data_IF_870266173731
#
_entry.id   IF_870266173731
#
_cell.length_a   1.000
_cell.length_b   1.000
_cell.length_c   1.000
_cell.angle_alpha   90.00
_cell.angle_beta   90.00
_cell.angle_gamma   90.00
#
_symmetry.space_group_name_H-M   'P 1'
#
loop_
_entity.id
_entity.type
_entity.pdbx_description
1 polymer ?
#
# COMPACT_ATOMS: atom_id res chain seq x y z
N UNK A 1 -19.33 -3.52 -2.05
CA UNK A 1 -17.81 -2.58 -1.83
C UNK A 1 -17.05 -2.67 -2.93
N UNK A 2 -16.18 -3.79 -3.93
CA UNK A 2 -15.79 -3.59 -5.01
C UNK A 2 -16.54 -2.68 -6.11
N UNK A 3 -18.08 -3.02 -6.16
CA UNK A 3 -18.92 -2.77 -7.42
C UNK A 3 -19.26 -0.94 -7.25
N UNK A 4 -18.64 -0.55 -5.85
CA UNK A 4 -18.70 0.99 -5.64
C UNK A 4 -17.78 1.49 -6.07
N UNK A 5 -16.51 0.98 -5.78
CA UNK A 5 -15.28 1.58 -6.07
C UNK A 5 -14.94 1.15 -7.30
N UNK A 6 -15.42 0.50 -8.49
CA UNK A 6 -15.62 0.52 -10.03
C UNK A 6 -16.42 1.69 -10.21
N UNK A 7 -17.21 1.97 -9.70
CA UNK A 7 -18.39 3.10 -10.02
C UNK A 7 -17.41 4.50 -9.77
N UNK A 8 -16.47 4.62 -8.54
CA UNK A 8 -15.95 5.37 -8.18
C UNK A 8 -14.55 5.56 -9.13
N UNK A 9 -14.10 4.51 -9.72
CA UNK A 9 -13.35 4.62 -10.82
C UNK A 9 -13.44 4.89 -11.60
N UNK A 10 -14.82 4.87 -12.19
CA UNK A 10 -15.32 5.24 -13.73
C UNK A 10 -15.81 6.72 -13.67
N UNK A 11 -16.34 7.51 -12.31
CA UNK A 11 -16.64 9.03 -12.20
C UNK A 11 -15.49 9.53 -12.22
N UNK A 12 -14.05 9.11 -11.14
CA UNK A 12 -12.80 10.02 -11.70
C UNK A 12 -12.40 9.60 -12.73
N UNK A 13 -12.19 8.87 -13.14
CA UNK A 13 -11.81 8.69 -14.74
C UNK A 13 -12.45 9.72 -15.96
N UNK A 14 -13.59 9.58 -15.89
CA UNK A 14 -14.58 10.52 -16.52
C UNK A 14 -14.21 11.81 -16.42
N UNK A 15 -14.67 12.43 -14.93
CA UNK A 15 -14.40 13.84 -14.13
C UNK A 15 -13.06 14.66 -14.50
N UNK A 16 -11.76 13.51 -13.97
CA UNK A 16 -10.12 14.05 -13.90
C UNK A 16 -9.43 13.23 -15.01
N UNK A 17 -9.59 12.67 -15.81
CA UNK A 17 -8.83 11.93 -16.82
C UNK A 17 -9.60 11.63 -18.14
N UNK A 18 -10.69 12.69 -18.16
CA UNK A 18 -11.26 12.95 -19.78
C UNK A 18 -11.47 11.54 -19.90
N UNK A 19 -11.80 10.18 -19.55
CA UNK A 19 -12.27 9.06 -19.72
C UNK A 19 -11.47 8.09 -20.19
N UNK A 20 -9.89 9.05 -20.29
CA UNK A 20 -8.71 8.07 -20.80
C UNK A 20 -8.45 6.64 -20.19
N UNK A 21 -8.61 6.82 -18.68
CA UNK A 21 -8.20 5.35 -18.44
C UNK A 21 -8.61 3.81 -18.64
N UNK A 22 -7.69 3.05 -18.51
CA UNK A 22 -8.66 1.91 -18.85
C UNK A 22 -9.35 0.97 -18.33
N UNK A 23 -10.41 0.33 -17.83
CA UNK A 23 -10.62 -0.27 -16.79
C UNK A 23 -10.03 -1.30 -15.98
N UNK A 24 -10.00 -1.08 -14.70
CA UNK A 24 -8.97 -1.96 -13.36
C UNK A 24 -10.16 -2.88 -12.88
N UNK A 25 -9.01 -3.84 -12.34
CA UNK A 25 -9.85 -5.07 -11.49
C UNK A 25 -9.14 -4.49 -10.19
N UNK A 26 -10.09 -4.43 -9.06
CA UNK A 26 -9.90 -4.72 -7.75
C UNK A 26 -9.50 -5.65 -7.10
N UNK A 27 -8.68 -6.30 -6.72
CA UNK A 27 -8.20 -7.15 -6.41
C UNK A 27 -7.71 -6.88 -4.28
N UNK A 28 -8.21 -7.81 -3.50
CA UNK A 28 -8.16 -7.95 -2.25
C UNK A 28 -6.11 -8.53 -1.70
N UNK A 29 -5.66 -7.84 -1.22
CA UNK A 29 -4.47 -7.94 -0.91
C UNK A 29 -3.71 -7.17 0.43
N UNK A 30 -4.36 -8.07 1.24
CA UNK A 30 -4.23 -7.25 2.88
C UNK A 30 -2.46 -7.50 3.19
N UNK A 31 -2.05 -8.32 2.67
CA UNK A 31 -0.74 -8.08 3.05
C UNK A 31 0.07 -6.64 2.86
N UNK A 32 -0.43 -6.31 1.98
CA UNK A 32 0.26 -4.74 1.61
C UNK A 32 -0.33 -3.33 2.31
N UNK A 33 0.10 -2.53 3.27
CA UNK A 33 -0.09 -1.89 4.42
C UNK A 33 -1.05 -0.57 3.70
N UNK A 34 -0.61 -0.33 2.51
CA UNK A 34 -1.06 1.30 1.74
C UNK A 34 -2.96 0.57 1.79
N UNK A 35 -3.84 1.62 1.37
CA UNK A 35 -5.33 1.82 0.83
C UNK A 35 -5.04 0.40 -0.24
N UNK A 36 -4.84 1.74 -1.36
CA UNK A 36 -4.52 0.90 -2.88
C UNK A 36 -3.13 1.13 -3.27
N UNK A 37 -3.13 0.22 -4.22
CA UNK A 37 -1.06 -0.61 -4.65
C UNK A 37 -1.70 -0.75 -6.19
N UNK A 38 -1.05 0.57 -6.72
CA UNK A 38 -0.83 -0.28 -8.19
C UNK A 38 -0.17 -1.05 -8.75
N UNK A 39 -0.54 -1.94 -9.27
CA UNK A 39 0.15 -3.75 -9.45
C UNK A 39 0.08 -3.60 -11.13
N UNK A 40 -0.77 -3.36 -11.83
CA UNK A 40 -0.19 -2.95 -13.14
C UNK A 40 -1.85 -2.13 -14.24
N UNK A 41 -1.50 -1.90 -15.36
CA UNK A 41 -2.59 -0.44 -15.85
C UNK A 41 -3.71 -1.49 -15.98
N UNK A 42 -4.03 -2.84 -15.38
CA UNK A 42 -5.63 -3.20 -15.40
C UNK A 42 -5.61 -3.97 -13.62
N UNK A 43 -4.98 -3.42 -13.12
CA UNK A 43 -5.23 -4.22 -11.33
C UNK A 43 -4.88 -3.20 -10.26
N UNK A 44 -5.58 -2.65 -10.03
CA UNK A 44 -5.29 -1.95 -8.52
C UNK A 44 -5.70 -3.11 -7.23
N UNK A 45 -4.66 -3.30 -6.40
CA UNK A 45 -5.00 -3.94 -4.91
C UNK A 45 -5.57 -3.44 -4.11
N UNK A 46 -6.19 -3.88 -3.32
CA UNK A 46 -6.57 -3.16 -1.83
C UNK A 46 -6.13 -4.00 -0.46
N UNK A 47 -5.15 -3.29 0.08
CA UNK A 47 -4.57 -3.12 1.35
C UNK A 47 -5.24 -3.04 2.09
N UNK A 48 -4.56 -3.87 3.39
CA UNK A 48 -4.92 -3.37 4.85
C UNK A 48 -5.29 -1.94 5.57
N UNK A 49 -4.25 -1.02 4.95
CA UNK A 49 -4.88 0.46 5.12
C UNK A 49 -6.56 0.76 4.56
N UNK A 50 -6.98 -0.11 4.02
CA UNK A 50 -8.43 -0.01 3.62
C UNK A 50 -9.25 0.19 4.92
N UNK A 51 -8.94 -0.83 5.96
CA UNK A 51 -9.91 -1.12 7.02
C UNK A 51 -9.96 0.00 8.02
N UNK A 52 -9.20 1.16 7.91
CA UNK A 52 -9.50 2.87 9.06
C UNK A 52 -9.42 3.66 8.39
N UNK A 53 -9.53 3.80 6.69
CA UNK A 53 -9.29 4.86 5.81
C UNK A 53 -10.89 5.51 5.54
N UNK A 54 -10.89 6.82 5.71
CA UNK A 54 -12.43 7.39 5.91
C UNK A 54 -12.81 7.57 4.56
N UNK A 55 -14.02 8.35 3.78
CA UNK A 55 -14.22 8.22 2.60
C UNK A 55 -12.98 9.37 1.40
N UNK A 56 -12.98 10.27 2.12
CA UNK A 56 -12.31 11.25 1.62
C UNK A 56 -10.37 10.23 1.32
N UNK A 57 -9.54 9.59 2.32
CA UNK A 57 -8.73 9.15 2.42
C UNK A 57 -8.75 7.97 1.54
N UNK A 58 -9.87 7.21 1.47
CA UNK A 58 -10.45 6.44 -0.09
C UNK A 58 -10.08 6.26 -1.25
N UNK A 59 -10.83 7.50 -1.62
CA UNK A 59 -10.82 7.98 -3.06
C UNK A 59 -9.58 9.55 -3.41
N UNK A 60 -8.70 9.89 -2.40
CA UNK A 60 -7.53 10.11 -2.67
C UNK A 60 -6.69 9.18 -2.94
N UNK A 61 -6.46 8.31 -2.11
CA UNK A 61 -5.87 6.63 -2.42
C UNK A 61 -5.81 6.11 -4.04
N UNK A 62 -7.48 6.39 -3.94
CA UNK A 62 -7.79 5.40 -5.25
C UNK A 62 -6.66 6.59 -6.40
N UNK A 63 -7.20 7.93 -6.83
CA UNK A 63 -6.91 8.96 -7.59
C UNK A 63 -5.35 8.88 -7.13
N UNK A 64 -4.47 8.71 -6.11
CA UNK A 64 -3.07 8.22 -6.29
C UNK A 64 -2.69 7.20 -6.98
N UNK A 65 -3.60 5.96 -7.31
CA UNK A 65 -3.37 4.81 -7.72
C UNK A 65 -3.98 5.15 -8.98
N UNK A 66 -4.43 5.62 -9.58
CA UNK A 66 -5.00 5.85 -11.12
C UNK A 66 -4.00 6.76 -11.66
N UNK A 67 -3.29 7.96 -11.01
CA UNK A 67 -2.17 8.55 -11.58
C UNK A 67 -0.99 7.66 -12.02
N UNK A 68 -1.07 6.56 -11.40
CA UNK A 68 0.34 5.27 -11.66
C UNK A 68 0.11 4.70 -12.97
N UNK A 69 -1.60 4.73 -13.12
CA UNK A 69 -2.39 3.87 -14.36
C UNK A 69 -2.27 4.86 -15.36
N UNK A 70 -2.38 6.40 -15.13
CA UNK A 70 -2.42 7.35 -16.48
C UNK A 70 -0.75 6.94 -16.44
N UNK A 71 0.38 7.19 -15.72
CA UNK A 71 1.64 7.22 -16.58
C UNK A 71 1.79 6.31 -17.08
N UNK A 72 1.39 4.70 -16.81
CA UNK A 72 2.10 3.23 -16.75
C UNK A 72 1.66 3.42 -18.54
N UNK A 73 -0.35 3.98 -18.89
CA UNK A 73 -0.25 3.88 -20.20
C UNK A 73 0.93 4.49 -20.95
N UNK A 74 0.62 5.68 -20.33
CA UNK A 74 1.29 6.46 -21.40
C UNK A 74 2.94 6.37 -21.58
N UNK A 75 3.46 5.35 -21.12
CA UNK A 75 4.69 4.69 -21.03
C UNK A 75 5.98 5.95 -20.21
N UNK A 76 5.54 6.62 -19.28
CA UNK A 76 6.00 7.13 -18.24
C UNK A 76 6.31 6.70 -17.34
N UNK A 77 7.57 6.25 -16.88
CA UNK A 77 8.03 5.75 -15.66
C UNK A 77 8.33 7.03 -14.31
N UNK A 78 7.16 6.78 -13.65
CA UNK A 78 6.80 7.35 -12.82
C UNK A 78 7.27 7.13 -11.44
N UNK A 79 8.06 6.26 -11.29
CA UNK A 79 8.92 5.39 -9.83
C UNK A 79 9.81 5.00 -10.23
N UNK A 80 11.22 5.03 -8.89
CA UNK A 80 11.79 4.25 -9.13
C UNK A 80 12.04 3.49 -8.90
N UNK A 81 13.64 2.19 -8.77
CA UNK A 81 13.60 1.08 -8.68
C UNK A 81 13.02 0.67 -6.92
N UNK A 82 13.35 1.51 -6.09
CA UNK A 82 13.03 1.66 -4.95
C UNK A 82 11.41 2.00 -4.43
N UNK A 83 10.74 2.09 -5.49
CA UNK A 83 9.52 2.52 -5.01
C UNK A 83 9.12 3.66 -5.13
N UNK A 84 10.14 4.40 -5.02
CA UNK A 84 9.98 6.55 -4.64
C UNK A 84 9.34 6.81 -5.85
N UNK A 85 8.17 7.66 -5.59
CA UNK A 85 8.02 8.27 -6.82
C UNK A 85 8.80 9.40 -7.40
N UNK A 86 8.86 9.59 -8.92
CA UNK A 86 9.86 10.46 -9.78
C UNK A 86 8.89 11.78 -9.73
N UNK A 87 9.31 12.74 -10.49
CA UNK A 87 9.07 14.01 -10.57
C UNK A 87 7.70 13.98 -11.81
N UNK A 88 7.38 12.75 -12.54
CA UNK A 88 6.92 12.60 -13.39
C UNK A 88 5.25 12.40 -12.77
N UNK A 89 5.42 11.43 -11.56
CA UNK A 89 4.23 11.08 -10.48
C UNK A 89 3.50 12.83 -10.35
N UNK A 90 4.91 13.32 -9.67
CA UNK A 90 4.11 14.84 -8.71
C UNK A 90 3.12 15.58 -9.95
N UNK A 91 3.91 15.72 -10.98
CA UNK A 91 3.47 16.14 -12.25
C UNK A 91 1.66 16.03 -12.32
N UNK A 92 1.47 14.49 -12.41
CA UNK A 92 0.65 13.54 -12.86
C UNK A 92 -0.54 14.09 -11.44
N UNK A 93 -0.32 13.77 -10.18
CA UNK A 93 -0.64 14.30 -8.95
C UNK A 93 -1.17 15.49 -8.97
N UNK A 94 -0.62 16.69 -9.40
CA UNK A 94 -0.98 17.98 -9.23
C UNK A 94 -1.93 18.04 -10.12
N UNK A 95 -2.09 17.29 -11.71
CA UNK A 95 -3.03 17.57 -12.57
C UNK A 95 -4.36 17.24 -12.28
N UNK A 96 -4.23 16.68 -11.34
CA UNK A 96 -5.67 15.61 -11.01
C UNK A 96 -6.64 16.23 -9.45
N UNK A 97 -5.50 17.37 -9.02
CA UNK A 97 -6.15 17.60 -7.46
C UNK A 97 -5.04 17.04 -6.65
N UNK A 98 -4.54 16.72 -6.51
CA UNK A 98 -3.71 16.31 -5.33
C UNK A 98 -2.34 16.98 -4.98
N UNK A 99 -2.63 16.59 -3.20
CA UNK A 99 -1.71 17.89 -2.75
C UNK A 99 -0.15 16.88 -3.15
N UNK A 100 0.87 17.42 -3.05
CA UNK A 100 2.14 16.41 -3.29
C UNK A 100 3.29 17.07 -2.45
N UNK A 101 3.97 16.38 -1.77
CA UNK A 101 5.28 16.54 -0.40
C UNK A 101 6.70 16.33 -1.34
N UNK A 102 7.24 16.92 -0.90
CA UNK A 102 8.47 16.67 -1.76
C UNK A 102 9.49 15.96 -0.32
N UNK A 103 10.48 14.89 -0.60
CA UNK A 103 11.04 14.95 0.54
C UNK A 103 12.46 14.53 0.53
N UNK A 104 13.53 15.65 0.59
CA UNK A 104 15.02 16.01 0.31
C UNK A 104 15.30 14.30 0.08
N UNK A 105 15.09 13.47 0.60
CA UNK A 105 15.47 11.92 0.69
C UNK A 105 15.32 11.05 -0.24
N UNK A 106 13.49 11.02 -0.12
CA UNK A 106 13.10 9.88 -0.32
C UNK A 106 12.09 10.57 -1.60
N UNK A 107 11.79 11.05 -2.78
CA UNK A 107 11.57 11.56 -3.66
C UNK A 107 10.31 12.08 -3.36
N UNK A 108 9.08 12.03 -4.09
CA UNK A 108 7.93 12.79 -4.02
C UNK A 108 6.81 11.77 -3.64
N UNK A 109 5.85 12.32 -2.80
CA UNK A 109 4.78 11.88 -2.26
C UNK A 109 3.39 12.34 -2.54
N UNK A 110 2.71 11.75 -2.83
CA UNK A 110 1.28 12.31 -2.23
C UNK A 110 0.80 12.13 -0.83
N UNK A 111 0.10 13.22 -0.38
CA UNK A 111 -0.27 13.83 0.90
C UNK A 111 -1.52 13.09 0.77
N UNK A 112 -2.58 12.24 1.45
CA UNK A 112 -3.44 12.30 2.06
C UNK A 112 -3.52 13.04 3.06
N UNK A 113 -4.59 13.14 3.80
CA UNK A 113 -4.86 14.21 4.78
C UNK A 113 -4.78 14.07 6.28
N UNK A 114 -3.87 12.15 6.03
CA UNK A 114 -3.37 11.86 7.71
C UNK A 114 -1.55 12.51 7.58
N UNK A 115 -0.97 12.91 6.32
CA UNK A 115 0.51 13.23 6.32
C UNK A 115 0.30 15.15 6.09
N UNK A 116 0.40 15.85 7.21
CA UNK A 116 0.30 17.18 7.55
C UNK A 116 1.47 17.89 8.10
N UNK A 117 2.55 16.97 8.10
CA UNK A 117 3.63 17.57 8.85
C UNK A 117 5.05 17.09 7.55
N UNK A 118 4.85 17.34 6.11
CA UNK A 118 5.75 17.80 5.47
C UNK A 118 6.55 18.97 5.27
N UNK A 119 7.74 19.03 5.45
CA UNK A 119 8.25 20.17 4.90
C UNK A 119 8.15 21.22 3.83
N UNK A 120 7.64 20.83 2.51
CA UNK A 120 7.65 21.10 1.22
C UNK A 120 6.14 20.63 0.94
N UNK A 121 5.07 20.99 1.13
CA UNK A 121 3.79 20.66 0.10
C UNK A 121 3.69 21.75 -1.34
N UNK A 122 3.80 20.83 -2.13
CA UNK A 122 3.02 21.40 -3.28
C UNK A 122 1.59 21.05 -3.63
N UNK A 123 1.09 22.28 -3.99
CA UNK A 123 -0.35 22.17 -4.19
C UNK A 123 -1.04 22.44 -6.17
N UNK A 124 -2.22 21.62 -6.32
CA UNK A 124 -2.59 21.97 -7.18
C UNK A 124 -3.27 23.52 -7.22
N UNK A 125 -3.52 24.24 -8.64
CA UNK A 125 -4.32 25.44 -8.55
C UNK A 125 -5.52 25.16 -7.86
N UNK A 126 -5.97 26.94 -8.27
CA UNK A 126 -7.36 26.22 -6.90
C UNK A 126 -8.87 25.59 -8.13
N UNK A 127 -8.52 25.78 -9.60
CA UNK A 127 -9.57 25.10 -10.29
C UNK A 127 -9.16 23.90 -10.52
N UNK A 128 -8.22 23.53 -10.64
CA UNK A 128 -7.97 22.16 -10.48
C UNK A 128 -8.14 21.48 -8.95
N UNK A 129 -8.07 22.03 -7.95
CA UNK A 129 -8.61 21.59 -6.86
C UNK A 129 -10.32 21.70 -6.13
N UNK A 130 -10.49 22.62 -6.76
CA UNK A 130 -12.50 22.66 -7.19
C UNK A 130 -12.93 21.27 -7.85
N UNK A 131 -12.58 21.42 -9.19
CA UNK A 131 -12.53 20.36 -10.17
C UNK A 131 -12.51 18.85 -9.23
N UNK A 132 -11.23 18.53 -8.57
CA UNK A 132 -11.27 17.42 -8.07
C UNK A 132 -12.49 17.05 -6.95
N UNK A 133 -12.91 18.38 -6.17
CA UNK A 133 -14.07 18.23 -4.77
C UNK A 133 -15.36 17.93 -5.86
N UNK A 134 -15.41 19.03 -6.44
CA UNK A 134 -16.66 18.29 -7.71
C UNK A 134 -17.18 17.03 -7.64
N UNK A 135 -16.18 16.62 -8.01
CA UNK A 135 -16.25 15.08 -8.65
C UNK A 135 -16.17 13.52 -7.30
N UNK A 136 -15.40 14.53 -6.42
CA UNK A 136 -15.45 13.88 -5.33
C UNK A 136 -17.09 13.44 -4.65
N UNK A 137 -17.69 14.75 -4.74
CA UNK A 137 -18.91 15.30 -4.24
C UNK A 137 -19.88 14.10 -4.70
N UNK A 138 -19.50 13.71 -5.87
CA UNK A 138 -20.68 13.28 -6.81
C UNK A 138 -20.57 11.78 -6.52
N UNK A 139 -19.46 11.10 -5.42
CA UNK A 139 -19.17 9.70 -5.33
C UNK A 139 -20.15 9.55 -4.04
N UNK A 140 -21.02 8.43 -4.87
CA UNK A 140 -21.32 7.51 -3.31
C UNK A 140 -20.54 6.31 -2.66
N UNK A 141 -20.09 6.33 -1.56
CA UNK A 141 -19.68 5.26 -1.25
C UNK A 141 -20.13 5.01 0.12
N UNK A 142 -21.50 3.98 0.14
CA UNK A 142 -22.72 4.28 1.22
C UNK A 142 -21.64 3.71 2.54
N UNK A 143 -22.11 4.59 3.30
CA UNK A 143 -21.06 4.13 4.84
C UNK A 143 -21.63 2.68 5.70
N UNK A 144 -22.70 2.55 5.27
CA UNK A 144 -23.21 1.26 6.14
C UNK A 144 -22.26 -0.10 5.04
N UNK A 145 -22.23 -0.04 4.11
CA UNK A 145 -21.16 -0.37 2.86
C UNK A 145 -19.23 -0.76 3.13
N UNK A 146 -19.28 0.51 3.62
CA UNK A 146 -17.88 0.42 3.67
C UNK A 146 -17.46 0.06 4.83
N UNK A 147 -18.42 0.20 6.28
CA UNK A 147 -17.59 -0.25 7.71
C UNK A 147 -18.14 -1.50 7.61
N UNK A 148 -19.04 -2.63 6.57
CA UNK A 148 -19.25 -3.57 6.74
C UNK A 148 -17.93 -4.50 5.89
N UNK A 149 -17.04 -3.72 4.84
CA UNK A 149 -16.39 -3.99 4.03
C UNK A 149 -14.85 -3.56 5.05
N UNK A 150 -14.69 -2.81 5.42
CA UNK A 150 -13.43 -2.35 6.71
C UNK A 150 -13.67 -3.32 7.76
N UNK A 151 -14.78 -3.99 8.41
CA UNK A 151 -14.65 -5.06 9.37
C UNK A 151 -14.57 -6.57 9.05
N UNK A 152 -14.81 -6.89 8.07
CA UNK A 152 -14.60 -8.02 6.90
C UNK A 152 -12.98 -8.09 7.13
N UNK A 153 -12.53 -6.69 6.43
CA UNK A 153 -10.71 -7.01 6.34
C UNK A 153 -10.17 -7.31 7.71
N UNK A 154 -10.12 -6.07 8.79
CA UNK A 154 -10.16 -6.42 10.08
C UNK A 154 -9.88 -8.41 10.98
N UNK A 155 -11.44 -8.74 10.38
CA UNK A 155 -11.20 -9.76 10.72
C UNK A 155 -10.42 -10.79 10.30
N UNK A 156 -10.44 -10.99 8.74
CA UNK A 156 -9.46 -11.54 7.75
C UNK A 156 -8.09 -11.10 8.59
N UNK A 157 -7.67 -9.85 8.90
CA UNK A 157 -6.00 -9.80 9.61
C UNK A 157 -5.97 -10.31 10.88
N UNK A 158 -7.22 -10.63 11.96
CA UNK A 158 -7.11 -10.92 13.03
C UNK A 158 -6.91 -12.65 12.96
N UNK A 159 -7.92 -13.05 11.96
CA UNK A 159 -7.88 -14.90 12.00
C UNK A 159 -5.98 -15.33 11.43
N UNK A 160 -5.62 -14.33 10.30
CA UNK A 160 -3.87 -14.32 10.33
C UNK A 160 -3.18 -14.96 11.36
N UNK A 161 -2.54 -16.12 11.32
CA UNK A 161 -1.56 -16.15 12.31
C UNK A 161 -0.62 -15.18 11.73
N UNK A 162 -0.39 -14.76 13.48
CA UNK A 162 1.22 -13.46 13.52
C UNK A 162 1.92 -14.77 12.99
N UNK A 163 2.90 -13.35 12.47
CA UNK A 163 4.56 -14.31 11.73
C UNK A 163 4.57 -14.66 12.78
N UNK A 164 4.96 -16.17 12.05
CA UNK A 164 6.24 -17.27 13.21
C UNK A 164 7.16 -16.38 13.64
N UNK A 165 7.87 -16.28 14.78
CA UNK A 165 8.02 -15.71 15.39
C UNK A 165 9.15 -16.85 15.06
N UNK A 166 10.57 -15.66 14.99
CA UNK A 166 11.69 -16.87 13.97
C UNK A 166 12.45 -17.24 15.37
N UNK A 167 13.13 -18.17 15.81
CA UNK A 167 14.10 -18.06 17.12
C UNK A 167 15.32 -18.15 16.21
N UNK A 168 16.09 -17.74 16.96
CA UNK A 168 17.52 -17.15 16.45
C UNK A 168 18.38 -18.45 17.28
N UNK A 169 19.22 -19.48 16.43
CA UNK A 169 19.71 -20.62 16.97
C UNK A 169 21.27 -20.36 16.60
N UNK A 170 22.21 -20.95 17.34
CA UNK A 170 23.42 -20.74 16.89
C UNK A 170 24.03 -21.75 17.13
N UNK A 171 25.12 -22.33 16.61
CA UNK A 171 26.26 -23.23 16.80
C UNK A 171 27.62 -23.08 17.36
N UNK A 172 28.01 -24.27 18.05
CA UNK A 172 29.68 -23.77 19.02
C UNK A 172 30.96 -23.44 17.84
N UNK A 173 30.64 -22.97 16.54
CA UNK A 173 31.42 -22.78 15.80
C UNK A 173 32.01 -20.87 15.75
N UNK A 174 33.58 -21.03 15.86
CA UNK A 174 33.70 -19.21 15.90
C UNK A 174 34.37 -19.00 14.81
N UNK A 175 33.17 -18.24 13.63
CA UNK A 175 32.28 -17.37 13.57
C UNK A 175 31.09 -18.32 13.99
N UNK A 176 29.97 -18.29 14.44
CA UNK A 176 28.69 -19.24 14.94
C UNK A 176 28.28 -19.20 13.24
N UNK A 177 27.77 -20.32 13.14
CA UNK A 177 26.64 -20.39 12.41
C UNK A 177 24.98 -20.09 12.76
N UNK A 178 24.51 -19.35 12.12
CA UNK A 178 22.74 -19.01 12.88
C UNK A 178 22.09 -19.93 11.99
N UNK A 179 21.30 -20.34 12.42
CA UNK A 179 19.61 -20.87 12.02
C UNK A 179 18.61 -19.96 12.41
N UNK A 180 17.81 -19.75 12.05
CA UNK A 180 16.36 -19.17 11.52
C UNK A 180 15.62 -20.26 11.98
N UNK A 181 14.61 -20.54 12.63
CA UNK A 181 13.34 -21.60 12.56
C UNK A 181 12.39 -20.90 13.66
N UNK A 182 10.70 -21.12 12.73
CA UNK A 182 9.62 -20.72 13.34
C UNK A 182 8.78 -21.81 14.71
N UNK A 183 9.91 -22.61 15.29
CA UNK A 183 10.21 -23.94 16.09
C UNK A 183 10.18 -22.69 17.06
N UNK A 184 9.50 -23.08 18.63
CA UNK A 184 9.49 -22.67 20.00
C UNK A 184 10.84 -23.33 20.38
N UNK A 185 11.62 -23.02 21.30
CA UNK A 185 12.48 -24.15 21.86
C UNK A 185 12.22 -24.95 22.85
N UNK A 186 10.69 -24.62 23.59
CA UNK A 186 9.87 -25.40 24.26
C UNK A 186 8.51 -25.57 23.62
N UNK A 187 8.35 -26.30 22.54
CA UNK A 187 7.51 -26.79 21.72
C UNK A 187 7.54 -28.48 21.63
N UNK A 188 6.25 -29.03 21.42
CA UNK A 188 5.77 -30.09 21.42
C UNK A 188 6.98 -30.70 20.19
N UNK A 189 7.91 -29.97 19.51
CA UNK A 189 8.65 -30.69 18.51
C UNK A 189 10.01 -29.79 18.64
N UNK A 190 11.04 -29.86 19.41
CA UNK A 190 11.99 -29.13 19.46
C UNK A 190 12.78 -29.40 18.55
N UNK A 191 13.70 -27.87 18.10
CA UNK A 191 14.61 -28.44 17.09
C UNK A 191 16.04 -29.55 17.60
N UNK A 192 15.91 -30.32 16.62
CA UNK A 192 16.98 -31.42 16.44
C UNK A 192 17.82 -31.12 15.45
N UNK A 193 18.51 -30.02 15.24
CA UNK A 193 19.52 -29.73 14.42
C UNK A 193 21.02 -29.45 15.15
N UNK A 194 21.85 -30.27 13.89
CA UNK A 194 23.58 -29.97 14.29
C UNK A 194 24.61 -29.33 13.37
N UNK A 195 25.19 -28.55 13.85
CA UNK A 195 26.29 -28.21 13.06
C UNK A 195 26.99 -29.04 11.91
N UNK A 196 27.21 -29.28 11.08
CA UNK A 196 27.75 -30.26 10.07
C UNK A 196 29.22 -29.55 10.23
N UNK A 197 29.89 -28.73 10.71
CA UNK A 197 31.26 -28.42 10.83
C UNK A 197 31.59 -29.00 12.63
N UNK A 198 31.24 -28.65 13.39
CA UNK A 198 31.26 -28.54 15.06
C UNK A 198 30.58 -29.74 15.63
N UNK A 199 29.67 -29.95 14.95
CA UNK A 199 28.51 -31.19 15.14
C UNK A 199 28.10 -31.05 16.84
N UNK A 200 28.12 -29.44 16.98
CA UNK A 200 27.39 -29.38 18.12
C UNK A 200 25.93 -29.65 17.64
N UNK A 201 24.55 -29.07 18.71
CA UNK A 201 23.54 -29.02 18.66
C UNK A 201 23.40 -27.31 18.30
N UNK A 202 22.42 -27.12 17.71
CA UNK A 202 21.85 -25.84 17.91
C UNK A 202 21.64 -25.11 18.93
N UNK A 203 21.60 -24.23 19.39
CA UNK A 203 21.15 -23.49 20.78
C UNK A 203 20.57 -22.53 20.29
N UNK A 204 19.24 -22.11 21.56
CA UNK A 204 19.40 -20.69 21.26
C UNK A 204 19.62 -19.60 21.85
N UNK A 205 19.88 -19.08 20.70
CA UNK A 205 20.56 -17.26 20.83
C UNK A 205 19.76 -16.66 21.78
N UNK A 206 20.02 -15.93 23.19
CA UNK A 206 19.32 -15.55 24.19
C UNK A 206 19.35 -13.70 23.80
#
# INVERSE_FOLDING_TARGET
>A
MIKHLRMAYAKLNKGLFDSRLPAVKFIPNYSRKQVFFFRSSSVIEIGSGFSSATKIDLLDELLHAMVHVANFRDGIEDVTRNQYHKIEFCRGALAVGLNVTCHNTRGWGSTSSRYRKAEKVRRPDKKTAAKRRAVFEQIELPARELSKYQRRITQELASKPTKQFQYKYVCGCDPPFILRVGRKPDGPKPLKARCNYCNAKFALDD
#
